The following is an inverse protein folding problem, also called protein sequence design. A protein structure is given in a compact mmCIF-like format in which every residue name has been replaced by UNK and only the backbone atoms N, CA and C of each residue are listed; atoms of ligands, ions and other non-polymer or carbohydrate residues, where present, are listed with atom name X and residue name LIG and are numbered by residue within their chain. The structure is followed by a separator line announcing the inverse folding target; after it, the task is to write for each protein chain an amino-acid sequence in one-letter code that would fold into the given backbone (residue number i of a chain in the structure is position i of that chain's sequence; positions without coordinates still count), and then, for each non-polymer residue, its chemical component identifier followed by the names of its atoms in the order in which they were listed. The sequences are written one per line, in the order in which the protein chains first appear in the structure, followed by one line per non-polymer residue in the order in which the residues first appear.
data_IF_626296089912
#
_entry.id   IF_626296089912
#
_cell.length_a   1.000
_cell.length_b   1.000
_cell.length_c   1.000
_cell.angle_alpha   90.00
_cell.angle_beta   90.00
_cell.angle_gamma   90.00
#
_symmetry.space_group_name_H-M   'P 1'
#
loop_
_entity.id
_entity.type
_entity.pdbx_description
1 polymer ?
#
# COMPACT_ATOMS: atom_id res chain seq x y z
N UNK A 1 9.47 3.48 -0.83
CA UNK A 1 8.83 2.94 0.05
C UNK A 1 8.54 1.88 -0.04
N UNK A 2 8.60 1.09 1.64
CA UNK A 2 8.93 -0.04 2.07
C UNK A 2 7.51 -0.75 2.35
N UNK A 3 7.38 -2.28 1.63
CA UNK A 3 6.17 -3.31 1.86
C UNK A 3 6.96 -4.09 2.87
N UNK A 4 6.01 -4.55 4.01
CA UNK A 4 6.46 -5.38 5.24
C UNK A 4 5.55 -6.39 5.25
N UNK A 5 5.74 -7.99 5.82
CA UNK A 5 4.39 -8.62 5.93
C UNK A 5 4.27 -8.95 6.86
N UNK A 6 3.25 -8.94 7.38
CA UNK A 6 2.32 -9.40 8.31
C UNK A 6 2.87 -10.54 9.58
N UNK A 7 3.74 -11.36 9.96
CA UNK A 7 4.54 -12.43 10.19
C UNK A 7 3.05 -13.41 10.37
N UNK A 8 2.45 -13.20 10.85
CA UNK A 8 1.55 -14.12 11.50
C UNK A 8 0.12 -14.05 10.54
N UNK A 9 0.35 -13.47 9.21
CA UNK A 9 -0.43 -13.19 8.13
C UNK A 9 -0.10 -13.22 7.21
N UNK A 10 -1.26 -13.80 6.08
CA UNK A 10 -1.07 -13.64 4.90
C UNK A 10 -1.61 -12.33 4.06
N UNK A 11 -0.65 -11.19 4.77
CA UNK A 11 -0.76 -10.05 4.41
C UNK A 11 -0.13 -8.95 4.35
N UNK A 12 -0.09 -8.08 3.38
CA UNK A 12 0.91 -7.18 3.65
C UNK A 12 0.58 -5.41 3.46
N UNK A 13 1.81 -4.87 3.85
CA UNK A 13 1.75 -3.49 4.26
C UNK A 13 2.27 -2.54 3.69
N UNK A 14 1.98 -1.29 2.82
CA UNK A 14 3.06 -0.97 2.43
C UNK A 14 3.24 0.28 3.14
N UNK A 15 4.58 0.76 4.04
CA UNK A 15 4.66 2.25 5.06
C UNK A 15 4.54 3.32 3.81
N UNK A 16 3.74 4.01 4.58
CA UNK A 16 3.90 5.70 3.56
C UNK A 16 4.45 6.87 4.43
N UNK A 17 4.37 6.70 5.47
CA UNK A 17 4.54 7.55 6.69
C UNK A 17 5.06 6.91 8.03
N UNK A 18 5.49 7.81 8.55
CA UNK A 18 6.23 7.65 10.24
C UNK A 18 6.14 8.63 10.50
N UNK A 19 5.82 8.69 12.08
CA UNK A 19 5.08 10.07 12.93
C UNK A 19 5.14 9.25 13.97
N UNK A 20 5.52 10.52 15.24
CA UNK A 20 6.46 9.89 16.37
C UNK A 20 5.51 9.13 17.18
N UNK A 21 6.29 7.93 17.33
CA UNK A 21 5.58 7.14 17.85
C UNK A 21 4.32 5.92 17.34
N UNK A 22 4.45 6.11 16.03
CA UNK A 22 3.43 5.18 15.03
C UNK A 22 3.91 5.35 13.45
N UNK A 23 3.16 4.70 12.81
CA UNK A 23 3.46 3.96 11.22
C UNK A 23 2.31 4.21 10.59
N UNK A 24 2.34 4.50 9.37
CA UNK A 24 0.77 4.56 8.56
C UNK A 24 1.45 3.91 7.57
N UNK A 25 0.32 2.94 7.20
CA UNK A 25 0.32 1.89 6.46
C UNK A 25 -0.64 1.89 5.43
N UNK A 26 -0.45 1.42 3.67
CA UNK A 26 -1.82 1.20 3.54
C UNK A 26 -1.99 -0.45 3.43
N UNK A 27 -2.67 -0.70 2.98
CA UNK A 27 -2.50 -2.55 2.71
C UNK A 27 -2.63 -2.85 1.26
N UNK A 28 -1.81 -4.43 0.98
CA UNK A 28 -1.87 -4.84 -0.23
C UNK A 28 -2.83 -5.66 0.13
N UNK A 29 -3.29 -5.89 -1.18
CA UNK A 29 -4.55 -6.68 -1.76
C UNK A 29 -4.45 -7.19 -3.01
N UNK A 30 -4.49 -8.91 -3.45
CA UNK A 30 -4.23 -9.58 -4.43
C UNK A 30 -5.15 -10.34 -4.78
N UNK A 31 -6.62 -9.52 -4.15
CA UNK A 31 -8.21 -9.57 -4.78
C UNK A 31 -8.67 -8.33 -5.49
N UNK A 32 -8.33 -7.72 -6.87
CA UNK A 32 -9.15 -6.84 -7.71
C UNK A 32 -10.18 -7.24 -8.72
N UNK A 33 -11.27 -6.20 -8.36
CA UNK A 33 -12.46 -6.84 -9.05
C UNK A 33 -12.52 -4.98 -9.78
N UNK A 34 -11.91 -5.17 -11.04
CA UNK A 34 -12.16 -3.98 -11.97
C UNK A 34 -13.18 -3.42 -12.33
N UNK A 35 -14.16 -4.28 -12.68
CA UNK A 35 -15.54 -3.60 -12.72
C UNK A 35 -16.33 -2.29 -12.50
N UNK A 36 -15.41 -2.90 -10.74
CA UNK A 36 -16.04 -1.85 -9.83
C UNK A 36 -15.54 -0.53 -9.75
N UNK A 37 -15.93 0.81 -10.14
CA UNK A 37 -16.07 2.12 -10.43
C UNK A 37 -15.11 2.54 -9.24
N UNK A 38 -15.42 2.19 -7.78
CA UNK A 38 -14.91 2.10 -6.49
C UNK A 38 -13.37 1.55 -6.32
N UNK A 39 -13.16 0.33 -7.15
CA UNK A 39 -11.66 -0.22 -6.76
C UNK A 39 -11.25 0.54 -7.74
N UNK A 40 -11.43 0.97 -8.92
CA UNK A 40 -10.23 1.74 -9.63
C UNK A 40 -10.07 3.03 -9.03
N UNK A 41 -10.81 3.66 -8.49
CA UNK A 41 -10.40 5.05 -7.63
C UNK A 41 -9.47 4.81 -6.50
N UNK A 42 -9.46 3.69 -5.58
CA UNK A 42 -9.27 3.57 -4.60
C UNK A 42 -8.14 2.23 -4.24
N UNK A 43 -7.96 1.39 -5.34
CA UNK A 43 -6.91 0.91 -5.59
C UNK A 43 -5.99 0.38 -6.53
N UNK A 44 -4.32 0.87 -6.24
CA UNK A 44 -3.55 1.20 -7.39
C UNK A 44 -2.95 0.12 -7.51
N UNK A 45 -2.55 -0.78 -8.86
CA UNK A 45 -1.75 -1.89 -9.13
C UNK A 45 -0.44 -1.35 -8.67
N UNK A 46 0.58 -2.48 -8.48
CA UNK A 46 1.48 -2.52 -8.19
C UNK A 46 2.15 -3.71 -9.28
N UNK A 47 2.67 -3.48 -10.03
CA UNK A 47 3.27 -4.58 -11.35
C UNK A 47 4.83 -4.54 -11.41
N UNK A 48 5.80 -4.33 -10.20
CA UNK A 48 7.25 -4.18 -10.83
C UNK A 48 7.73 -4.47 -9.07
N UNK A 49 7.62 -5.44 -8.14
CA UNK A 49 8.51 -5.96 -7.32
C UNK A 49 9.44 -7.49 -7.56
N UNK A 50 10.15 -7.70 -8.36
CA UNK A 50 10.69 -8.75 -8.44
C UNK A 50 10.30 -9.88 -7.64
N UNK A 51 10.14 -9.41 -6.04
CA UNK A 51 9.30 -10.94 -5.19
C UNK A 51 8.09 -11.07 -5.40
N UNK A 52 6.98 -10.11 -5.92
CA UNK A 52 5.78 -10.86 -5.78
C UNK A 52 5.53 -11.71 -7.13
N UNK A 53 4.84 -12.66 -6.84
CA UNK A 53 4.33 -14.00 -8.14
C UNK A 53 3.37 -13.34 -8.15
N UNK A 54 2.66 -12.27 -8.57
CA UNK A 54 1.46 -11.75 -8.57
C UNK A 54 1.08 -10.44 -8.57
N UNK A 55 -0.11 -9.99 -9.28
CA UNK A 55 0.17 -8.26 -8.95
C UNK A 55 -1.00 -8.34 -8.13
N UNK A 56 -0.22 -7.43 -7.36
CA UNK A 56 -0.65 -6.65 -5.93
C UNK A 56 -1.34 -5.63 -5.81
N UNK A 57 -2.38 -4.95 -5.33
CA UNK A 57 -3.29 -3.39 -5.31
C UNK A 57 -2.88 -2.80 -3.98
N UNK A 58 -2.40 -1.59 -3.78
CA UNK A 58 -2.54 -0.42 -2.87
C UNK A 58 -3.82 -0.20 -2.63
N UNK A 59 -4.30 -0.77 -1.59
CA UNK A 59 -5.42 -0.33 -1.00
C UNK A 59 -5.38 1.26 -0.23
N UNK A 60 -6.11 2.75 -0.92
CA UNK A 60 -5.84 4.08 -0.60
C UNK A 60 -7.08 4.48 -0.36
N UNK A 61 -8.11 3.30 -0.03
CA UNK A 61 -9.58 4.01 0.80
C UNK A 61 -9.32 3.87 2.25
N UNK A 62 -8.20 3.07 2.70
CA UNK A 62 -7.92 3.74 4.41
C UNK A 62 -6.68 3.46 4.77
N UNK A 63 -6.26 4.69 5.15
CA UNK A 63 -5.05 4.63 6.14
C UNK A 63 -4.88 3.88 7.64
N UNK A 64 -3.78 2.86 7.74
CA UNK A 64 -3.79 2.07 8.74
C UNK A 64 -2.53 2.74 9.74
N UNK A 65 -3.04 3.53 10.96
CA UNK A 65 -2.20 4.04 11.53
C UNK A 65 -2.03 3.20 13.04
N UNK A 66 -0.48 2.53 13.08
CA UNK A 66 -0.15 1.29 13.77
C UNK A 66 1.04 1.96 14.83
N UNK A 67 0.71 1.59 15.93
CA UNK A 67 2.34 2.27 17.21
C UNK A 67 2.92 0.95 16.70
N UNK A 68 4.34 1.95 16.76
CA UNK A 68 5.40 0.97 16.68
C UNK A 68 5.52 -0.13 17.58
N UNK A 69 5.75 -1.23 17.16
CA UNK A 69 6.19 -2.44 18.07
C UNK A 69 4.34 -3.04 18.54
N UNK A 70 3.41 -2.81 17.50
CA UNK A 70 1.90 -3.49 17.95
C UNK A 70 1.84 -4.56 17.16
N UNK A 71 2.82 -4.48 15.73
CA UNK A 71 2.61 -5.65 14.85
C UNK A 71 3.71 -5.91 14.47
N UNK A 72 4.13 -7.61 14.76
CA UNK A 72 5.36 -8.15 13.92
C UNK A 72 5.27 -8.23 12.44
N UNK A 73 6.24 -7.37 12.27
CA UNK A 73 6.62 -7.03 10.47
C UNK A 73 7.75 -7.31 9.92
N UNK A 74 7.88 -7.93 9.23
CA UNK A 74 9.28 -8.19 8.81
C UNK A 74 9.35 -7.51 7.46
N UNK A 75 10.32 -6.91 7.07
CA UNK A 75 10.74 -6.50 5.79
C UNK A 75 10.54 -7.52 4.72
N UNK A 76 10.21 -7.04 3.51
CA UNK A 76 9.70 -7.68 2.28
C UNK A 76 10.67 -7.70 0.69
N UNK A 77 9.92 -6.18 0.61
CA UNK A 77 10.46 -5.68 -0.17
C UNK A 77 10.46 -4.30 -0.54
N UNK A 78 11.48 -3.62 -1.01
CA UNK A 78 11.21 -2.50 -1.71
C UNK A 78 10.15 -1.62 -2.85
N UNK A 79 9.35 -0.93 -2.97
CA UNK A 79 8.76 -0.64 -4.55
C UNK A 79 9.25 -0.18 -5.34
N UNK A 80 9.54 -0.02 -6.72
CA UNK A 80 10.25 0.54 -7.72
C UNK A 80 10.12 2.01 -7.69
N UNK A 81 10.95 2.73 -8.12
CA UNK A 81 10.97 4.42 -7.97
C UNK A 81 10.22 4.66 -8.94
N UNK A 82 9.85 4.03 -9.99
CA UNK A 82 8.42 4.50 -10.90
C UNK A 82 6.69 3.87 -10.32
N UNK A 83 7.24 2.98 -9.66
CA UNK A 83 5.62 2.54 -9.14
C UNK A 83 5.48 3.77 -7.67
N UNK A 84 6.49 3.87 -7.05
CA UNK A 84 6.41 4.91 -5.83
C UNK A 84 6.21 6.54 -6.56
N UNK A 85 6.79 7.23 -7.95
CA UNK A 85 6.31 7.91 -8.41
C UNK A 85 4.92 7.88 -9.22
N UNK A 86 4.21 7.25 -9.43
CA UNK A 86 3.03 6.93 -9.64
C UNK A 86 1.88 6.75 -8.35
N UNK A 87 2.02 5.77 -7.42
CA UNK A 87 1.72 6.04 -6.68
C UNK A 87 1.21 7.47 -5.86
N UNK A 88 2.39 8.30 -5.50
CA UNK A 88 2.23 9.65 -4.99
C UNK A 88 1.46 10.71 -5.95
N UNK A 89 1.90 10.49 -7.02
CA UNK A 89 0.93 11.06 -8.13
C UNK A 89 -0.74 10.62 -7.92
N UNK A 90 -1.10 9.29 -7.96
CA UNK A 90 -2.19 8.91 -7.87
C UNK A 90 -2.79 9.34 -6.57
N UNK A 91 -2.58 9.36 -5.43
CA UNK A 91 -2.61 9.91 -3.99
C UNK A 91 -2.87 11.58 -4.18
N UNK A 92 -2.19 12.27 -4.34
CA UNK A 92 -2.44 13.51 -5.10
C UNK A 92 -3.48 14.10 -5.60
N UNK A 93 -3.85 13.31 -6.88
CA UNK A 93 -5.45 13.41 -7.65
C UNK A 93 -6.20 13.73 -7.03
N UNK A 94 -5.99 12.19 -6.15
CA UNK A 94 -7.65 12.02 -4.95
C UNK A 94 -7.92 12.50 -4.25
N UNK A 95 -7.00 13.48 -3.45
CA UNK A 95 -7.09 14.68 -2.67
C UNK A 95 -7.50 15.69 -3.14
N UNK A 96 -7.02 16.15 -4.32
CA UNK A 96 -7.58 17.38 -5.31
C UNK A 96 -8.72 17.18 -5.64
N UNK A 97 -9.36 16.13 -5.97
CA UNK A 97 -10.80 15.68 -6.38
C UNK A 97 -11.73 15.73 -5.04
N UNK A 98 -11.39 15.66 -4.12
CA UNK A 98 -11.95 15.35 -2.94
C UNK A 98 -12.24 17.08 -2.17
N UNK A 99 -11.22 18.19 -2.58
CA UNK A 99 -11.51 19.35 -2.45
C UNK A 99 -12.48 20.02 -3.23
#
# INVERSE_FOLDING_TARGET
MKVYKIVDKKKYLLLIQIEKGYQIFFLLNDLYREESSFYRRNFFPITNTDKFKKVYYVDTSKRYRVKVNALNLKFFTELSENDQKKLKFFLENKENHLS
#
